data_IF_736300445699
#
_entry.id   IF_736300445699
#
_cell.length_a   1.000
_cell.length_b   1.000
_cell.length_c   1.000
_cell.angle_alpha   90.00
_cell.angle_beta   90.00
_cell.angle_gamma   90.00
#
_symmetry.space_group_name_H-M   'P 1'
#
loop_
_entity.id
_entity.type
_entity.pdbx_description
1 polymer ?
#
# COMPACT_ATOMS: atom_id res chain seq x y z
N UNK A 1 -0.44 3.85 -1.88
CA UNK A 1 -1.56 3.32 -1.26
C UNK A 1 -1.58 3.32 -0.18
N UNK A 2 -3.21 2.94 0.29
CA UNK A 2 -3.63 2.94 1.86
C UNK A 2 -4.15 1.45 1.67
N UNK A 3 -4.35 1.41 3.47
CA UNK A 3 -4.07 0.42 4.39
C UNK A 3 -5.10 0.18 5.66
N UNK A 4 -6.23 -0.76 5.48
CA UNK A 4 -6.40 -0.63 6.94
C UNK A 4 -6.95 -2.26 7.23
N UNK A 5 -7.18 -2.60 8.48
CA UNK A 5 -7.31 -3.67 8.98
C UNK A 5 -9.02 -3.56 9.15
N UNK A 6 -9.38 -4.41 8.41
CA UNK A 6 -11.00 -5.14 8.74
C UNK A 6 -10.98 -6.50 8.29
N UNK A 7 -11.17 -7.12 8.73
CA UNK A 7 -10.86 -8.66 8.96
C UNK A 7 -9.61 -8.83 8.12
N UNK A 8 -8.38 -8.54 8.45
CA UNK A 8 -7.47 -8.69 7.70
C UNK A 8 -6.76 -7.57 7.39
N UNK A 9 -5.79 -7.29 6.61
CA UNK A 9 -5.39 -6.50 5.81
C UNK A 9 -5.73 -5.45 4.66
N UNK A 10 -6.95 -5.01 4.23
CA UNK A 10 -7.24 -4.07 3.15
C UNK A 10 -5.85 -3.12 2.53
N UNK A 11 -5.73 -3.54 1.53
CA UNK A 11 -4.79 -2.26 0.12
C UNK A 11 -5.31 -1.76 -0.56
N UNK A 12 -5.53 -0.72 -0.86
CA UNK A 12 -6.44 0.06 -1.69
C UNK A 12 -5.41 1.05 -2.40
N UNK A 13 -4.99 0.91 -3.82
CA UNK A 13 -4.38 1.26 -4.62
C UNK A 13 -5.36 2.95 -5.01
N UNK A 14 -4.79 4.12 -4.78
CA UNK A 14 -5.11 5.50 -5.46
C UNK A 14 -4.10 5.96 -6.01
N UNK A 15 -4.57 6.49 -7.45
CA UNK A 15 -4.18 7.53 -8.30
C UNK A 15 -3.59 8.69 -7.67
N UNK A 16 -2.40 9.20 -8.50
CA UNK A 16 -1.42 10.07 -7.73
C UNK A 16 -2.29 11.42 -6.56
N UNK A 17 -3.79 11.72 -7.54
CA UNK A 17 -4.94 12.49 -6.73
C UNK A 17 -4.72 12.37 -5.10
N UNK A 18 -4.81 10.94 -4.79
CA UNK A 18 -4.88 10.24 -3.48
C UNK A 18 -6.98 10.05 -3.09
N UNK A 19 -7.29 10.43 -4.61
CA UNK A 19 -9.16 10.44 -4.34
C UNK A 19 -9.16 9.08 -5.71
N UNK A 20 -9.08 8.84 -6.39
CA UNK A 20 -9.44 8.13 -7.66
C UNK A 20 -8.93 7.00 -7.15
N UNK A 21 -9.67 5.69 -6.67
CA UNK A 21 -8.90 4.27 -6.15
C UNK A 21 -8.67 3.74 -7.52
N UNK A 22 -7.89 2.93 -7.83
CA UNK A 22 -7.54 1.64 -8.94
C UNK A 22 -8.57 0.70 -8.65
N UNK A 23 -9.45 -0.07 -9.81
CA UNK A 23 -9.90 -1.05 -9.47
C UNK A 23 -9.58 -1.86 -9.18
N UNK A 24 -8.48 -2.34 -8.74
CA UNK A 24 -8.04 -4.01 -7.90
C UNK A 24 -7.43 -3.17 -6.31
N UNK A 25 -8.46 -4.10 -5.33
CA UNK A 25 -7.85 -3.93 -4.08
C UNK A 25 -7.02 -5.50 -3.41
N UNK A 26 -6.38 -5.66 -2.83
CA UNK A 26 -5.25 -6.85 -2.20
C UNK A 26 -5.85 -7.07 -1.08
N UNK A 27 -6.08 -8.10 -0.43
CA UNK A 27 -6.24 -8.66 1.09
C UNK A 27 -5.42 -9.47 1.30
N UNK A 28 -4.57 -9.24 2.75
CA UNK A 28 -3.78 -9.62 3.60
C UNK A 28 -4.16 -10.45 4.80
N UNK A 29 -3.48 -11.39 5.29
CA UNK A 29 -3.51 -11.79 6.35
C UNK A 29 -2.56 -11.34 8.00
N UNK A 30 -1.47 -10.55 7.23
CA UNK A 30 -0.52 -10.53 7.50
C UNK A 30 -0.12 -9.14 7.81
N UNK A 31 0.71 -7.98 8.05
CA UNK A 31 0.93 -7.29 8.49
C UNK A 31 2.66 -7.26 7.41
N UNK A 32 2.57 -8.35 7.41
CA UNK A 32 4.53 -8.59 6.81
C UNK A 32 4.10 -8.42 5.25
N UNK A 33 2.66 -9.01 4.83
CA UNK A 33 2.40 -8.90 3.73
C UNK A 33 2.19 -7.29 2.93
N UNK A 34 1.48 -6.77 4.32
CA UNK A 34 1.67 -5.44 3.65
C UNK A 34 2.60 -4.83 3.50
N UNK A 35 3.71 -4.87 3.86
CA UNK A 35 5.31 -4.16 4.00
C UNK A 35 5.83 -4.69 2.83
N UNK A 36 5.60 -5.78 2.59
CA UNK A 36 6.18 -6.99 1.35
C UNK A 36 5.81 -6.06 -0.03
N UNK A 37 4.49 -5.75 -0.05
CA UNK A 37 3.63 -4.91 -0.95
C UNK A 37 4.00 -3.43 -1.26
N UNK A 38 4.25 -3.39 -0.18
CA UNK A 38 4.92 -1.50 -0.11
C UNK A 38 6.52 -1.59 -0.95
N UNK A 39 7.46 -2.20 -0.46
CA UNK A 39 9.02 -2.89 -0.79
C UNK A 39 9.19 -3.17 -2.27
N UNK A 40 7.86 -4.33 -2.75
CA UNK A 40 7.88 -4.26 -4.09
C UNK A 40 7.61 -3.49 -5.02
N UNK A 41 6.32 -2.71 -4.33
CA UNK A 41 5.53 -1.17 -4.92
C UNK A 41 6.11 0.08 -5.04
N UNK A 42 7.61 0.11 -4.85
CA UNK A 42 8.52 1.08 -5.43
C UNK A 42 8.88 1.88 -3.72
N UNK A 43 8.04 1.54 -3.06
CA UNK A 43 7.82 2.71 -2.07
C UNK A 43 9.40 2.91 -1.46
N UNK A 44 9.78 4.61 -1.42
CA UNK A 44 10.96 4.99 -1.01
C UNK A 44 11.11 4.46 0.32
N UNK A 45 12.27 3.37 0.63
CA UNK A 45 12.46 2.74 1.97
C UNK A 45 13.43 4.16 2.84
N UNK A 46 13.29 5.31 2.89
CA UNK A 46 13.72 6.30 3.91
C UNK A 46 13.22 5.88 5.02
N UNK A 47 14.04 6.01 6.07
CA UNK A 47 13.87 5.89 7.51
C UNK A 47 12.35 6.31 7.87
N UNK A 48 12.27 7.65 7.53
CA UNK A 48 10.59 8.50 7.83
C UNK A 48 9.46 7.44 7.60
N UNK A 49 9.46 6.56 5.85
CA UNK A 49 8.81 6.26 5.20
C UNK A 49 8.72 5.22 5.85
N UNK A 50 9.49 4.49 6.36
CA UNK A 50 9.34 3.16 7.15
C UNK A 50 9.15 3.60 8.75
N UNK A 51 9.28 4.35 9.33
CA UNK A 51 8.55 4.98 10.68
C UNK A 51 6.54 4.63 10.19
N UNK A 52 6.59 5.50 9.36
CA UNK A 52 5.11 5.92 8.97
C UNK A 52 4.16 4.99 8.81
N UNK A 53 4.80 3.92 7.74
CA UNK A 53 4.52 2.34 7.37
C UNK A 53 4.28 1.87 9.04
N UNK A 54 5.26 1.52 9.72
CA UNK A 54 5.09 0.79 10.89
C UNK A 54 3.94 1.16 11.89
N UNK A 55 4.39 2.78 11.73
CA UNK A 55 3.37 3.42 12.58
C UNK A 55 1.75 2.85 12.07
N UNK A 56 1.39 3.11 10.79
CA UNK A 56 0.18 2.77 10.56
C UNK A 56 -0.03 0.89 10.23
N UNK A 57 1.01 0.48 10.56
CA UNK A 57 0.66 -1.07 10.73
C UNK A 57 0.47 -1.49 12.42
N UNK A 58 1.16 -0.72 13.25
CA UNK A 58 0.85 -0.85 14.75
C UNK A 58 -0.56 -0.30 14.66
N UNK A 59 -1.21 1.08 14.47
CA UNK A 59 -2.69 1.65 14.47
C UNK A 59 -3.72 0.89 13.64
N UNK A 60 -2.85 0.20 12.88
CA UNK A 60 -4.26 -0.95 12.33
C UNK A 60 -4.85 -0.05 10.66
N UNK A 61 -4.06 1.40 10.85
CA UNK A 61 -4.85 1.67 9.22
C UNK A 61 -3.35 2.89 9.03
N UNK A 62 -3.33 3.35 7.17
CA UNK A 62 -2.31 3.90 7.29
C UNK A 62 -2.25 4.08 6.00
N UNK A 63 -0.85 4.93 4.70
CA UNK A 63 -0.92 5.20 3.72
C UNK A 63 0.63 5.18 3.13
N UNK A 64 0.24 4.73 2.26
CA UNK A 64 2.38 4.66 1.69
C UNK A 64 2.24 5.30 0.22
N UNK A 65 3.47 5.91 -0.37
CA UNK A 65 3.73 6.76 -1.71
C UNK A 65 4.12 4.81 -2.09
N UNK A 66 4.16 4.88 -3.62
CA UNK A 66 4.59 3.36 -4.02
C UNK A 66 4.46 4.42 -5.67
N UNK A 67 6.78 4.08 -6.13
CA UNK A 67 6.66 3.97 -7.13
C UNK A 67 6.52 2.91 -8.41
N UNK A 68 5.27 2.75 -8.46
CA UNK A 68 4.89 1.23 -9.52
C UNK A 68 5.69 1.37 -10.55
N UNK A 69 6.06 0.33 -11.35
CA UNK A 69 6.43 0.29 -12.78
C UNK A 69 5.43 0.45 -13.28
N UNK A 70 5.38 0.97 -14.95
CA UNK A 70 4.28 0.94 -15.66
C UNK A 70 3.76 -0.82 -15.75
N UNK A 71 4.21 -1.76 -15.73
CA UNK A 71 3.59 -2.92 -15.61
C UNK A 71 2.83 -3.19 -14.45
N UNK A 72 3.18 -2.91 -13.40
CA UNK A 72 2.41 -3.54 -11.90
C UNK A 72 1.12 -2.09 -12.24
N UNK A 73 1.62 -0.89 -12.51
CA UNK A 73 0.37 0.18 -12.89
C UNK A 73 -0.66 -0.36 -13.83
N UNK A 74 -0.61 -1.04 -14.83
CA UNK A 74 -1.16 -1.75 -15.75
C UNK A 74 -2.15 -2.71 -15.32
N UNK A 75 -1.39 -3.87 -14.39
CA UNK A 75 -2.02 -4.86 -13.41
C UNK A 75 -2.84 -4.03 -12.77
N UNK A 76 -2.79 -3.33 -11.90
CA UNK A 76 -4.07 -2.47 -11.30
C UNK A 76 -4.79 -1.93 -11.89
N UNK A 77 -4.93 -1.59 -13.15
CA UNK A 77 -5.97 -0.73 -13.68
C UNK A 77 -6.70 -1.53 -14.21
N UNK A 78 -6.48 -2.71 -14.69
CA UNK A 78 -7.00 -3.67 -15.20
C UNK A 78 -6.59 -3.93 -16.80
#
# INVERSE_FOLDING_TARGET
>A
MSFARVDGWCCQFLEEDLKTPLPKALRFRSQQKVRELAERGGCALTLETLQALNHGLETGRGGVWLELSEEQYRRLKG
#
